data_IF_309594563352
#
_entry.id   IF_309594563352
#
_cell.length_a   1.000
_cell.length_b   1.000
_cell.length_c   1.000
_cell.angle_alpha   90.00
_cell.angle_beta   90.00
_cell.angle_gamma   90.00
#
_symmetry.space_group_name_H-M   'P 1'
#
loop_
_entity.id
_entity.type
_entity.pdbx_description
1 polymer ?
#
# COMPACT_ATOMS: atom_id res chain seq x y z
N UNK A 1 -34.83 39.53 -13.48
CA UNK A 1 -34.42 37.97 -13.33
C UNK A 1 -34.48 37.36 -14.65
N UNK A 2 -33.39 37.62 -15.58
CA UNK A 2 -31.93 37.03 -15.43
C UNK A 2 -32.59 35.25 -16.33
N UNK A 3 -32.23 36.36 -17.75
CA UNK A 3 -31.87 34.81 -18.87
C UNK A 3 -30.40 34.86 -18.42
N UNK A 4 -30.02 33.81 -18.61
CA UNK A 4 -28.39 33.46 -18.15
C UNK A 4 -27.89 32.60 -19.77
N UNK A 5 -27.41 33.19 -20.75
CA UNK A 5 -27.89 32.67 -21.77
C UNK A 5 -26.50 31.65 -21.68
N UNK A 6 -25.86 30.64 -22.15
CA UNK A 6 -24.70 29.77 -22.14
C UNK A 6 -24.09 30.81 -23.22
N UNK A 7 -22.77 30.77 -22.65
CA UNK A 7 -21.46 30.85 -23.82
C UNK A 7 -21.46 30.17 -24.98
N UNK A 8 -21.57 30.76 -26.12
CA UNK A 8 -21.42 30.04 -27.42
C UNK A 8 -20.12 30.14 -27.77
N UNK A 9 -19.40 29.13 -27.60
CA UNK A 9 -18.01 28.21 -28.09
C UNK A 9 -18.18 28.61 -29.73
N UNK A 10 -16.85 29.39 -29.36
CA UNK A 10 -16.89 29.72 -31.28
C UNK A 10 -15.99 28.32 -32.27
N UNK A 11 -15.89 27.99 -33.40
CA UNK A 11 -16.42 26.95 -33.88
C UNK A 11 -14.52 26.44 -34.05
N UNK A 12 -14.28 27.85 -34.22
CA UNK A 12 -12.78 27.71 -34.45
C UNK A 12 -12.03 26.90 -32.79
N UNK A 13 -12.54 27.37 -31.82
CA UNK A 13 -12.02 26.32 -30.77
C UNK A 13 -12.38 25.18 -30.96
N UNK A 14 -13.50 24.73 -31.13
CA UNK A 14 -14.31 22.97 -31.17
C UNK A 14 -12.86 22.58 -32.08
N UNK A 15 -12.24 23.21 -33.41
CA UNK A 15 -11.25 22.93 -34.38
C UNK A 15 -9.92 22.46 -33.72
N UNK A 16 -9.79 23.34 -32.82
CA UNK A 16 -8.47 23.52 -31.76
C UNK A 16 -8.10 22.20 -31.20
N UNK A 17 -9.34 22.03 -30.23
CA UNK A 17 -9.25 21.01 -29.15
C UNK A 17 -9.24 19.42 -30.34
N UNK A 18 -10.25 19.56 -31.19
CA UNK A 18 -9.93 18.30 -31.90
C UNK A 18 -8.69 18.27 -33.09
N UNK A 19 -7.89 19.23 -32.69
CA UNK A 19 -6.36 19.11 -33.35
C UNK A 19 -5.53 18.64 -32.63
N UNK A 20 -5.69 19.30 -30.89
CA UNK A 20 -4.56 19.00 -29.94
C UNK A 20 -4.91 17.47 -29.69
N UNK A 21 -6.32 16.98 -29.53
CA UNK A 21 -6.72 15.29 -29.13
C UNK A 21 -6.56 14.55 -30.15
N UNK A 22 -5.94 14.68 -31.23
CA UNK A 22 -5.72 14.00 -32.43
C UNK A 22 -4.13 14.09 -32.58
N UNK A 23 -3.15 14.60 -32.06
CA UNK A 23 -1.10 14.42 -31.78
C UNK A 23 -1.08 13.17 -30.55
N UNK A 24 -1.95 12.97 -29.82
CA UNK A 24 -1.57 11.69 -29.46
C UNK A 24 -2.49 10.11 -29.52
N UNK A 25 -2.00 9.59 -29.99
CA UNK A 25 -1.14 8.39 -29.79
C UNK A 25 -0.34 7.89 -30.86
N UNK A 26 1.19 7.94 -30.95
CA UNK A 26 2.07 6.18 -31.12
C UNK A 26 3.53 6.23 -31.57
N UNK A 27 4.20 7.60 -30.93
CA UNK A 27 5.49 7.37 -30.90
C UNK A 27 6.18 6.84 -29.22
N UNK A 28 5.57 7.03 -28.23
CA UNK A 28 5.70 7.16 -27.12
C UNK A 28 6.12 5.51 -26.54
N UNK A 29 5.83 4.45 -27.21
CA UNK A 29 6.14 3.22 -26.74
C UNK A 29 7.30 2.46 -27.24
N UNK A 30 8.01 2.78 -28.57
CA UNK A 30 9.72 2.78 -28.45
C UNK A 30 10.32 3.66 -27.80
N UNK A 31 10.40 4.66 -27.23
CA UNK A 31 11.93 5.29 -26.51
C UNK A 31 11.07 4.79 -25.21
N UNK A 32 10.08 4.31 -24.78
CA UNK A 32 9.87 3.04 -23.05
C UNK A 32 10.68 2.39 -23.41
N UNK A 33 10.63 1.16 -24.08
CA UNK A 33 10.98 0.23 -23.90
C UNK A 33 12.84 0.19 -24.79
N UNK A 34 12.85 1.16 -25.59
CA UNK A 34 14.66 1.36 -25.68
C UNK A 34 15.16 1.81 -24.21
N UNK A 35 14.47 2.24 -23.28
CA UNK A 35 14.91 2.81 -22.13
C UNK A 35 14.83 1.69 -21.01
N UNK A 36 13.54 1.11 -21.07
CA UNK A 36 13.30 0.39 -20.00
C UNK A 36 14.29 -1.15 -20.19
N UNK A 37 14.50 -1.81 -21.25
CA UNK A 37 15.39 -2.75 -21.77
C UNK A 37 16.96 -1.69 -21.55
N UNK A 38 17.50 -0.77 -21.15
CA UNK A 38 18.99 -0.24 -20.23
C UNK A 38 18.69 0.01 -19.10
N UNK A 39 17.34 -0.50 -18.14
CA UNK A 39 17.69 0.00 -17.28
C UNK A 39 17.28 -1.15 -16.05
N UNK A 40 17.51 -2.32 -16.35
CA UNK A 40 17.20 -3.49 -15.33
C UNK A 40 18.83 -4.13 -15.25
N UNK A 41 19.77 -2.96 -14.98
CA UNK A 41 20.78 -3.29 -14.24
C UNK A 41 21.02 -3.54 -13.07
N UNK A 42 21.14 -4.39 -12.57
CA UNK A 42 21.56 -4.59 -11.02
C UNK A 42 22.30 -3.86 -10.54
N UNK A 43 22.38 -3.87 -9.10
CA UNK A 43 22.51 -2.68 -8.40
C UNK A 43 24.36 -2.80 -8.45
N UNK A 44 25.18 -1.88 -8.89
CA UNK A 44 26.46 -1.85 -9.11
C UNK A 44 27.12 -1.06 -8.08
N UNK A 45 27.86 -1.62 -7.10
CA UNK A 45 28.76 -1.71 -6.04
C UNK A 45 29.06 0.45 -6.51
N UNK A 46 30.13 -0.27 -7.49
CA UNK A 46 30.69 1.15 -7.89
C UNK A 46 31.37 2.50 -7.19
N UNK A 47 31.81 1.60 -5.25
CA UNK A 47 32.60 2.16 -4.27
C UNK A 47 33.99 2.67 -4.75
N UNK A 48 34.25 3.36 -4.42
CA UNK A 48 35.97 4.07 -4.87
C UNK A 48 36.50 3.83 -3.94
N UNK A 49 37.82 3.22 -4.22
CA UNK A 49 39.18 3.19 -3.31
C UNK A 49 39.96 4.16 -2.68
N UNK A 50 40.07 4.35 -1.55
CA UNK A 50 41.00 4.66 -1.10
C UNK A 50 42.14 4.21 -0.91
N UNK A 51 43.36 5.31 -0.97
CA UNK A 51 44.95 4.62 -1.02
C UNK A 51 45.20 3.73 0.52
N UNK A 52 45.62 2.60 -0.04
CA UNK A 52 46.36 1.52 1.28
C UNK A 52 45.06 1.02 1.45
N UNK A 53 43.58 1.07 0.72
CA UNK A 53 42.62 -0.20 1.12
C UNK A 53 42.84 -1.26 0.29
N UNK A 54 42.41 -2.52 1.00
CA UNK A 54 42.56 -4.17 0.66
C UNK A 54 41.73 -4.09 -0.53
N UNK A 55 41.78 -4.64 -1.43
CA UNK A 55 40.92 -4.44 -2.58
C UNK A 55 40.96 -5.74 -3.36
N UNK A 56 40.00 -7.09 -3.54
CA UNK A 56 40.13 -8.39 -4.02
C UNK A 56 39.64 -8.91 -5.17
N UNK A 57 41.26 -9.80 -6.31
CA UNK A 57 40.20 -9.99 -7.59
C UNK A 57 40.03 -11.63 -7.33
N UNK A 58 39.21 -12.10 -7.95
CA UNK A 58 39.17 -13.64 -8.08
C UNK A 58 39.67 -14.33 -9.45
N UNK A 59 40.49 -14.80 -9.26
CA UNK A 59 41.02 -15.20 -10.46
C UNK A 59 40.58 -16.32 -11.08
N UNK A 60 39.59 -17.18 -10.33
CA UNK A 60 38.64 -18.24 -11.03
C UNK A 60 37.79 -17.31 -12.07
N UNK A 61 36.66 -16.33 -11.61
CA UNK A 61 35.64 -15.75 -12.07
C UNK A 61 36.30 -14.00 -12.96
N UNK A 62 37.06 -13.35 -12.56
CA UNK A 62 37.59 -12.94 -12.83
C UNK A 62 37.83 -12.59 -14.50
N UNK A 63 36.95 -11.54 -15.43
CA UNK A 63 37.50 -11.30 -16.50
C UNK A 63 38.68 -10.82 -17.27
N UNK A 64 39.46 -10.06 -16.36
CA UNK A 64 40.48 -9.22 -16.19
C UNK A 64 40.82 -8.94 -15.03
N UNK A 65 42.56 -8.71 -15.13
CA UNK A 65 43.40 -8.87 -13.81
C UNK A 65 42.92 -7.84 -13.04
N UNK A 66 42.43 -6.49 -13.76
CA UNK A 66 41.64 -4.91 -13.06
C UNK A 66 40.60 -5.46 -12.31
N UNK A 67 39.98 -6.63 -13.20
CA UNK A 67 38.33 -6.50 -12.44
C UNK A 67 38.06 -6.58 -10.92
N UNK A 68 38.15 -6.06 -9.95
CA UNK A 68 37.79 -5.76 -8.23
C UNK A 68 36.88 -5.37 -7.81
N UNK A 69 37.05 -6.12 -6.62
CA UNK A 69 35.74 -6.23 -5.12
C UNK A 69 36.83 -5.28 -4.20
N UNK A 70 35.25 -4.65 -3.44
CA UNK A 70 35.88 -3.74 -1.94
C UNK A 70 35.56 -5.12 -1.50
N UNK A 71 36.23 -5.00 0.02
CA UNK A 71 36.01 -6.23 1.61
C UNK A 71 34.86 -6.53 1.37
N UNK A 72 33.96 -5.56 1.03
CA UNK A 72 32.57 -5.84 1.38
C UNK A 72 31.44 -6.40 0.42
N UNK A 73 31.74 -6.59 -1.14
CA UNK A 73 31.45 -7.17 -1.85
C UNK A 73 32.14 -8.62 -2.11
N UNK A 74 33.38 -8.46 -1.54
CA UNK A 74 34.05 -10.13 -1.69
C UNK A 74 33.57 -11.06 -0.99
N UNK A 75 33.08 -10.44 0.45
CA UNK A 75 32.74 -11.10 1.74
C UNK A 75 31.48 -11.83 1.34
N UNK A 76 30.82 -11.17 0.69
CA UNK A 76 28.95 -11.29 0.43
C UNK A 76 29.31 -12.35 -0.91
N UNK A 77 30.18 -12.37 -1.28
CA UNK A 77 30.05 -13.30 -2.80
C UNK A 77 30.29 -14.71 -2.68
N UNK A 78 30.18 -15.47 -3.68
CA UNK A 78 30.53 -17.12 -3.79
C UNK A 78 32.31 -17.13 -4.13
N UNK A 79 32.68 -15.29 -4.58
CA UNK A 79 34.69 -15.37 -4.64
C UNK A 79 35.14 -15.95 -3.22
N UNK A 80 34.80 -15.74 -2.30
CA UNK A 80 35.49 -15.93 -1.39
C UNK A 80 35.99 -17.44 -1.16
N UNK A 81 35.24 -18.26 -1.80
CA UNK A 81 35.24 -19.88 -1.83
C UNK A 81 36.22 -20.22 -3.11
N UNK A 82 36.77 -19.14 -3.99
CA UNK A 82 37.76 -19.47 -5.10
C UNK A 82 39.01 -19.23 -4.98
N UNK A 83 39.87 -19.14 -5.83
CA UNK A 83 41.55 -18.26 -5.83
C UNK A 83 41.24 -16.91 -5.83
N UNK A 84 41.58 -16.06 -5.01
CA UNK A 84 41.77 -14.33 -5.32
C UNK A 84 43.09 -14.49 -4.83
N UNK A 85 43.02 -13.00 -5.20
CA UNK A 85 44.25 -12.34 -5.01
C UNK A 85 43.78 -11.03 -3.76
N UNK A 86 44.56 -10.88 -2.96
CA UNK A 86 44.69 -9.04 -2.11
C UNK A 86 45.10 -8.57 -2.65
N UNK A 87 45.09 -7.12 -3.33
CA UNK A 87 45.59 -6.13 -3.58
C UNK A 87 45.63 -5.09 -2.85
N UNK A 88 46.83 -4.48 -2.51
CA UNK A 88 46.58 -2.90 -1.87
C UNK A 88 46.25 -2.03 -2.89
N UNK A 89 45.08 -1.32 -2.81
CA UNK A 89 45.20 0.30 -3.49
C UNK A 89 45.98 1.21 -3.78
N UNK A 90 46.34 1.64 -4.71
CA UNK A 90 47.21 3.03 -4.71
C UNK A 90 46.28 4.14 -4.93
N UNK A 91 44.88 4.04 -4.66
CA UNK A 91 44.31 5.13 -4.58
C UNK A 91 43.81 5.80 -5.52
N UNK A 92 44.87 5.58 -6.91
CA UNK A 92 44.81 5.95 -8.29
C UNK A 92 43.62 5.57 -9.58
N UNK A 93 42.37 5.80 -8.77
CA UNK A 93 40.91 5.75 -9.60
C UNK A 93 40.75 4.09 -9.44
N UNK A 94 40.48 3.88 -8.80
CA UNK A 94 39.81 2.27 -8.73
C UNK A 94 38.20 2.31 -8.36
N UNK A 95 37.37 1.56 -9.01
CA UNK A 95 35.78 1.08 -8.32
C UNK A 95 35.72 -0.23 -8.00
N UNK A 96 34.65 -0.20 -7.59
CA UNK A 96 34.40 -1.96 -6.91
C UNK A 96 33.30 -2.11 -8.48
N UNK A 97 33.91 -3.90 -9.09
CA UNK A 97 33.17 -4.12 -10.34
C UNK A 97 31.89 -5.26 -9.76
N UNK A 98 31.54 -5.04 -8.55
CA UNK A 98 30.38 -5.98 -8.40
C UNK A 98 28.94 -5.38 -8.92
N UNK A 99 28.42 -6.29 -9.48
CA UNK A 99 27.36 -5.91 -10.28
C UNK A 99 27.66 -5.29 -11.87
N UNK A 100 28.90 -5.46 -12.24
CA UNK A 100 29.27 -5.55 -13.62
C UNK A 100 29.76 -6.65 -14.47
N UNK A 101 28.17 -7.19 -15.41
CA UNK A 101 28.54 -8.06 -16.02
C UNK A 101 29.58 -8.52 -16.75
N UNK A 102 30.49 -7.75 -17.11
CA UNK A 102 31.52 -7.52 -18.20
C UNK A 102 32.99 -7.76 -17.41
N UNK A 103 32.62 -7.52 -16.17
CA UNK A 103 34.20 -8.06 -15.11
C UNK A 103 34.09 -9.63 -14.93
N UNK A 104 33.06 -10.17 -14.86
CA UNK A 104 33.19 -11.08 -13.70
C UNK A 104 32.61 -12.40 -14.80
N UNK A 105 32.63 -13.59 -15.10
CA UNK A 105 32.66 -14.86 -16.02
C UNK A 105 31.21 -15.56 -15.37
N UNK A 106 31.31 -15.40 -13.72
CA UNK A 106 30.17 -16.25 -13.09
C UNK A 106 29.61 -14.99 -11.60
N UNK A 107 28.97 -15.48 -11.30
CA UNK A 107 28.27 -14.47 -10.19
C UNK A 107 29.13 -12.91 -10.09
N UNK A 108 28.76 -12.47 -11.07
CA UNK A 108 28.85 -11.10 -11.20
C UNK A 108 28.85 -10.37 -9.74
N UNK A 109 27.49 -10.54 -9.00
CA UNK A 109 27.36 -10.01 -7.93
C UNK A 109 27.03 -10.56 -6.75
N UNK A 110 27.05 -9.52 -5.51
CA UNK A 110 27.11 -10.28 -4.33
C UNK A 110 25.92 -10.15 -3.71
N UNK A 111 25.73 -10.83 -2.71
CA UNK A 111 24.22 -11.19 -2.21
C UNK A 111 23.67 -10.02 -1.21
N UNK A 112 24.69 -8.84 -1.41
CA UNK A 112 24.15 -7.07 -1.14
C UNK A 112 23.74 -6.49 -2.39
N UNK A 113 24.00 -6.72 -3.80
CA UNK A 113 23.70 -5.59 -4.43
C UNK A 113 23.38 -7.33 -5.50
N UNK A 114 21.93 -7.03 -5.43
CA UNK A 114 21.26 -8.34 -6.30
C UNK A 114 20.75 -8.22 -7.84
N UNK A 115 21.23 -8.73 -8.29
CA UNK A 115 21.36 -8.73 -10.15
C UNK A 115 20.80 -9.72 -11.08
N UNK A 116 19.54 -9.73 -11.64
CA UNK A 116 19.25 -10.51 -12.15
C UNK A 116 19.64 -10.39 -13.31
N UNK A 117 20.30 -12.18 -12.77
CA UNK A 117 20.49 -12.96 -14.01
C UNK A 117 19.38 -13.61 -14.90
N UNK A 118 19.42 -12.71 -16.04
CA UNK A 118 18.48 -13.89 -17.00
C UNK A 118 19.55 -14.93 -17.38
N UNK A 119 18.82 -15.70 -16.87
CA UNK A 119 19.28 -17.25 -17.24
C UNK A 119 17.70 -17.97 -17.73
N UNK A 120 17.51 -18.61 -18.62
CA UNK A 120 16.25 -18.95 -19.47
C UNK A 120 15.70 -20.57 -17.79
N UNK A 121 14.96 -20.44 -17.48
CA UNK A 121 14.28 -21.30 -16.46
C UNK A 121 14.49 -23.10 -17.02
N UNK A 122 14.95 -23.42 -16.64
CA UNK A 122 14.89 -24.90 -16.82
C UNK A 122 13.91 -25.27 -15.30
N UNK A 123 12.92 -26.23 -15.99
CA UNK A 123 12.05 -26.41 -15.01
C UNK A 123 12.51 -27.93 -13.70
N UNK A 124 12.21 -27.94 -12.70
CA UNK A 124 11.74 -29.13 -11.90
C UNK A 124 11.21 -27.89 -10.12
N UNK A 125 9.91 -28.59 -10.07
CA UNK A 125 9.14 -28.90 -9.06
C UNK A 125 9.13 -28.19 -7.38
N UNK A 126 7.91 -28.17 -6.50
CA UNK A 126 7.40 -28.00 -5.62
C UNK A 126 8.33 -28.40 -5.18
N UNK A 127 8.48 -28.16 -3.52
CA UNK A 127 7.68 -28.29 -2.49
C UNK A 127 8.13 -28.19 -0.56
N UNK A 128 7.28 -27.12 -0.11
CA UNK A 128 6.89 -26.85 1.43
C UNK A 128 7.21 -25.56 2.04
N UNK A 129 6.07 -25.43 2.20
CA UNK A 129 5.87 -24.65 3.67
C UNK A 129 6.51 -23.57 4.26
N UNK A 130 6.35 -22.96 3.91
CA UNK A 130 6.45 -21.77 5.33
C UNK A 130 6.24 -20.17 5.16
N UNK A 131 4.73 -19.39 5.66
CA UNK A 131 4.85 -18.19 5.75
C UNK A 131 5.90 -17.46 6.66
N UNK A 132 6.56 -16.74 6.74
CA UNK A 132 6.18 -15.85 7.28
C UNK A 132 6.79 -14.13 6.26
N UNK A 133 5.44 -13.44 6.50
CA UNK A 133 4.92 -12.04 6.91
C UNK A 133 6.22 -10.87 6.17
N UNK A 134 5.15 -10.50 5.32
CA UNK A 134 5.80 -8.89 5.20
C UNK A 134 6.82 -8.31 5.48
N UNK A 135 7.84 -7.84 4.67
CA UNK A 135 9.09 -7.01 4.58
C UNK A 135 9.82 -6.47 3.21
N UNK A 136 9.03 -6.97 2.25
CA UNK A 136 9.75 -6.12 0.82
C UNK A 136 9.00 -4.83 0.41
N UNK A 137 8.02 -4.37 1.15
CA UNK A 137 7.46 -3.34 0.46
C UNK A 137 7.99 -2.09 1.43
N UNK A 138 8.75 -2.11 2.40
CA UNK A 138 9.16 -0.87 3.17
C UNK A 138 10.92 -0.34 2.09
N UNK A 139 11.00 -1.56 2.28
CA UNK A 139 12.61 -1.32 1.29
C UNK A 139 12.52 -0.77 0.30
N UNK A 140 11.42 -1.11 -0.74
CA UNK A 140 11.31 -1.14 -2.21
C UNK A 140 10.75 0.48 -1.96
N UNK A 141 10.14 1.16 -1.19
CA UNK A 141 9.90 2.92 -1.15
C UNK A 141 11.31 3.68 0.24
N UNK A 142 11.87 2.98 0.25
CA UNK A 142 13.13 3.86 1.14
C UNK A 142 13.85 3.82 -0.31
N UNK A 143 14.54 2.66 -1.16
CA UNK A 143 15.04 2.73 -2.30
C UNK A 143 14.63 4.17 -3.43
N UNK A 144 13.34 4.25 -3.31
CA UNK A 144 12.47 5.28 -4.46
C UNK A 144 13.26 6.29 -4.33
N UNK A 145 12.73 6.25 -2.54
CA UNK A 145 13.01 7.69 -1.98
C UNK A 145 14.68 8.35 -2.14
N UNK A 146 15.56 7.26 -2.00
CA UNK A 146 17.16 7.66 -1.84
C UNK A 146 17.28 7.75 -3.55
N UNK A 147 16.66 7.32 -4.27
CA UNK A 147 16.97 7.35 -6.11
C UNK A 147 16.38 9.20 -6.60
N UNK A 148 15.18 9.49 -5.97
CA UNK A 148 14.68 10.60 -6.04
C UNK A 148 15.68 12.08 -5.68
N UNK A 149 16.20 11.48 -3.95
CA UNK A 149 16.75 12.31 -3.97
C UNK A 149 18.04 12.67 -4.12
N UNK A 150 18.30 11.45 -4.80
CA UNK A 150 19.74 11.59 -5.58
C UNK A 150 19.73 12.42 -7.11
N UNK A 151 18.24 12.43 -7.40
CA UNK A 151 18.20 13.09 -8.95
C UNK A 151 18.17 14.71 -8.47
N UNK A 152 17.47 14.80 -7.53
CA UNK A 152 17.41 16.44 -6.96
C UNK A 152 18.62 16.68 -6.51
N UNK A 153 19.48 15.82 -6.00
CA UNK A 153 20.79 16.42 -5.36
C UNK A 153 21.59 16.92 -6.61
N UNK A 154 22.12 15.97 -7.39
CA UNK A 154 23.15 16.02 -8.48
C UNK A 154 22.71 17.74 -9.52
N UNK A 155 21.94 18.25 -9.78
CA UNK A 155 21.52 19.10 -10.32
C UNK A 155 21.88 20.48 -9.36
N UNK A 156 21.58 20.18 -8.31
CA UNK A 156 21.66 21.18 -7.12
C UNK A 156 23.13 21.39 -6.59
N UNK A 157 23.90 20.05 -6.72
CA UNK A 157 25.20 20.13 -6.58
C UNK A 157 25.96 21.39 -7.62
N UNK A 158 25.67 20.60 -8.77
CA UNK A 158 26.09 21.60 -10.23
C UNK A 158 26.20 22.98 -9.86
N UNK A 159 25.10 23.73 -10.28
CA UNK A 159 24.76 24.94 -10.02
C UNK A 159 25.53 25.53 -7.98
N UNK A 160 25.65 24.94 -7.69
CA UNK A 160 25.93 25.37 -6.46
C UNK A 160 28.05 25.37 -6.74
N UNK A 161 28.61 24.24 -7.44
CA UNK A 161 29.53 24.25 -7.94
C UNK A 161 30.31 25.69 -8.58
N UNK A 162 29.11 25.80 -9.78
CA UNK A 162 29.24 27.11 -10.43
C UNK A 162 29.15 28.35 -9.89
N UNK A 163 28.40 28.67 -8.54
CA UNK A 163 28.14 29.71 -7.73
C UNK A 163 29.36 29.51 -7.40
N UNK A 164 29.79 28.48 -6.26
CA UNK A 164 31.52 28.88 -5.95
C UNK A 164 32.34 29.36 -7.07
N UNK A 165 32.56 29.01 -8.23
CA UNK A 165 33.63 29.60 -8.90
C UNK A 165 33.09 30.69 -9.23
N UNK A 166 31.87 31.60 -9.44
CA UNK A 166 31.81 32.66 -9.49
C UNK A 166 32.58 33.33 -8.18
N UNK A 167 32.16 33.11 -6.61
CA UNK A 167 33.00 33.62 -5.98
C UNK A 167 34.73 33.39 -5.75
N UNK A 168 34.85 32.60 -6.43
CA UNK A 168 36.66 32.55 -6.45
C UNK A 168 37.13 33.31 -8.12
N UNK A 169 36.21 33.75 -8.96
CA UNK A 169 36.74 34.68 -9.81
C UNK A 169 35.78 36.24 -9.62
N UNK A 170 35.60 36.17 -8.56
CA UNK A 170 35.55 37.91 -8.21
C UNK A 170 36.61 37.97 -6.72
N UNK A 171 36.63 36.63 -6.01
CA UNK A 171 38.03 36.96 -5.15
C UNK A 171 39.14 37.65 -5.93
N UNK A 172 39.40 37.04 -7.13
CA UNK A 172 40.61 37.41 -7.36
C UNK A 172 40.99 38.28 -8.55
N UNK A 173 39.42 38.98 -8.88
CA UNK A 173 39.66 40.33 -9.43
C UNK A 173 39.90 41.42 -8.68
N UNK A 174 40.77 42.41 -8.77
CA UNK A 174 41.26 43.57 -8.38
C UNK A 174 40.28 44.95 -8.34
N UNK A 175 38.89 44.72 -8.63
CA UNK A 175 38.35 45.73 -8.96
C UNK A 175 36.80 45.84 -8.40
N UNK A 176 35.96 46.65 -8.06
CA UNK A 176 34.85 46.42 -7.55
C UNK A 176 33.65 47.07 -8.68
N UNK A 177 34.24 46.70 -9.80
CA UNK A 177 33.72 46.86 -10.80
C UNK A 177 33.74 45.82 -12.03
N UNK A 178 33.32 44.93 -12.74
CA UNK A 178 34.10 44.63 -13.91
C UNK A 178 32.82 44.45 -14.74
N UNK A 179 33.45 45.63 -16.08
CA UNK A 179 32.81 45.69 -17.16
C UNK A 179 32.48 44.79 -18.57
N UNK A 180 31.80 45.16 -19.17
CA UNK A 180 31.37 43.99 -20.03
C UNK A 180 32.72 44.34 -21.30
N UNK A 181 32.09 43.19 -22.01
CA UNK A 181 33.62 42.73 -23.06
C UNK A 181 34.97 42.64 -22.55
N UNK A 182 35.24 41.84 -21.35
CA UNK A 182 36.60 41.29 -20.90
C UNK A 182 35.96 40.05 -20.83
N UNK A 183 37.10 39.24 -20.96
CA UNK A 183 37.30 37.92 -20.59
C UNK A 183 36.68 37.48 -18.79
N UNK A 184 36.90 38.26 -17.94
CA UNK A 184 36.52 37.72 -16.81
C UNK A 184 35.12 38.17 -16.48
N UNK A 185 34.08 39.08 -17.41
CA UNK A 185 32.90 39.22 -17.27
C UNK A 185 31.90 38.51 -17.97
N UNK A 186 32.85 38.17 -18.97
CA UNK A 186 31.92 36.79 -19.84
C UNK A 186 31.85 35.06 -18.87
N UNK A 187 33.23 34.80 -18.54
CA UNK A 187 33.17 33.85 -17.64
C UNK A 187 32.48 34.60 -16.20
N UNK A 188 32.36 34.98 -15.57
CA UNK A 188 31.76 35.21 -14.58
C UNK A 188 29.95 35.10 -15.01
N UNK A 189 29.73 35.54 -16.15
CA UNK A 189 28.38 35.46 -16.68
C UNK A 189 27.92 33.77 -17.10
N UNK A 190 28.76 33.38 -17.47
CA UNK A 190 28.66 32.06 -17.89
C UNK A 190 28.13 30.95 -17.00
N UNK A 191 29.27 31.27 -15.44
CA UNK A 191 29.24 30.58 -14.35
C UNK A 191 27.72 31.13 -13.83
N UNK A 192 26.89 32.45 -13.55
CA UNK A 192 25.93 32.65 -13.00
C UNK A 192 24.55 31.75 -14.18
N UNK A 193 25.07 31.86 -15.60
CA UNK A 193 23.98 31.46 -16.24
C UNK A 193 23.36 29.82 -16.03
N UNK A 194 24.89 29.32 -15.70
CA UNK A 194 25.12 28.00 -15.39
C UNK A 194 24.44 27.56 -13.57
N UNK A 195 24.76 28.65 -13.20
CA UNK A 195 24.15 28.46 -11.98
C UNK A 195 22.69 28.07 -11.98
N UNK A 196 22.37 29.13 -12.08
CA UNK A 196 20.52 29.54 -12.38
C UNK A 196 20.06 28.59 -13.12
N UNK A 197 20.43 27.84 -14.89
CA UNK A 197 19.76 26.74 -14.91
C UNK A 197 19.85 25.30 -14.10
N UNK A 198 20.84 24.94 -13.20
CA UNK A 198 21.24 23.87 -13.17
C UNK A 198 20.09 23.92 -11.62
N UNK A 199 20.29 25.12 -10.98
CA UNK A 199 19.24 25.70 -9.81
C UNK A 199 17.34 24.89 -10.14
N UNK A 200 16.76 25.71 -11.38
CA UNK A 200 16.35 25.59 -12.01
C UNK A 200 15.59 23.64 -12.75
N UNK A 201 16.59 23.62 -13.05
CA UNK A 201 16.36 22.03 -13.15
C UNK A 201 16.44 21.09 -11.82
N UNK A 202 16.99 21.48 -10.73
CA UNK A 202 16.67 20.89 -9.27
C UNK A 202 15.58 21.09 -8.90
N UNK A 203 14.43 21.91 -9.30
CA UNK A 203 13.71 22.58 -8.21
C UNK A 203 12.66 21.92 -9.59
N UNK A 204 12.88 21.90 -10.62
CA UNK A 204 11.56 21.35 -11.53
C UNK A 204 11.99 19.19 -11.53
N UNK A 205 12.57 19.11 -10.89
CA UNK A 205 12.83 17.96 -10.68
C UNK A 205 12.11 17.32 -9.48
N UNK A 206 12.10 18.26 -8.53
CA UNK A 206 11.82 18.21 -7.15
C UNK A 206 10.50 18.60 -7.07
N UNK A 207 10.04 19.46 -8.01
CA UNK A 207 8.16 19.69 -8.31
C UNK A 207 7.63 18.57 -9.09
N UNK A 208 7.93 17.64 -10.12
CA UNK A 208 7.82 16.57 -10.51
C UNK A 208 7.87 15.41 -9.42
N UNK A 209 8.48 15.28 -9.00
CA UNK A 209 8.56 14.51 -7.77
C UNK A 209 7.17 14.71 -6.66
N UNK A 210 7.16 15.58 -6.29
CA UNK A 210 6.19 16.01 -5.62
C UNK A 210 5.05 15.86 -6.23
N UNK A 211 4.48 16.03 -7.46
CA UNK A 211 3.02 15.78 -8.53
C UNK A 211 2.62 14.04 -7.98
N UNK A 212 4.15 13.47 -8.47
CA UNK A 212 3.84 12.32 -8.02
C UNK A 212 3.66 11.48 -6.47
N UNK A 213 4.03 12.37 -5.60
CA UNK A 213 3.61 11.68 -4.31
C UNK A 213 2.37 12.62 -3.71
N UNK A 214 1.74 13.59 -4.35
CA UNK A 214 0.55 13.95 -4.62
C UNK A 214 -0.36 12.81 -4.80
N UNK A 215 -0.73 12.37 -5.66
CA UNK A 215 -1.28 11.40 -6.90
C UNK A 215 -0.90 9.92 -5.68
N UNK A 216 0.14 9.88 -5.23
CA UNK A 216 -0.03 8.50 -4.52
C UNK A 216 -0.72 8.81 -3.32
N UNK A 217 -0.67 10.13 -2.28
CA UNK A 217 -1.77 10.30 -1.37
C UNK A 217 -2.95 10.56 -1.74
N UNK A 218 -3.59 11.09 -3.24
CA UNK A 218 -5.05 10.90 -3.27
C UNK A 218 -5.65 9.27 -3.71
N UNK A 219 -4.64 8.64 -4.36
CA UNK A 219 -4.84 7.36 -4.70
C UNK A 219 -5.39 6.60 -2.74
N UNK A 220 -3.99 7.26 -2.52
CA UNK A 220 -4.51 6.16 -0.98
C UNK A 220 -5.60 6.68 -0.30
N UNK A 221 -6.09 7.99 -0.16
CA UNK A 221 -6.86 8.09 0.22
C UNK A 221 -8.20 7.90 -0.10
N UNK A 222 -8.59 7.82 -1.50
CA UNK A 222 -9.66 7.20 -2.06
C UNK A 222 -9.41 5.81 -1.53
N UNK A 223 -8.90 4.84 -1.66
CA UNK A 223 -8.71 3.67 -1.74
C UNK A 223 -8.66 3.63 -0.15
N UNK A 224 -8.15 4.48 1.23
CA UNK A 224 -9.31 4.12 2.15
C UNK A 224 -10.64 4.48 2.32
N UNK A 225 -11.00 5.54 1.63
CA UNK A 225 -12.49 5.93 1.61
C UNK A 225 -13.76 4.53 1.40
N UNK A 226 -12.80 4.04 0.37
CA UNK A 226 -13.58 2.44 -0.51
C UNK A 226 -13.61 1.50 0.71
N UNK A 227 -12.43 1.26 1.43
CA UNK A 227 -12.34 0.42 2.08
C UNK A 227 -13.11 0.56 3.54
N UNK A 228 -13.35 1.80 4.01
CA UNK A 228 -14.00 2.28 4.99
C UNK A 228 -15.45 1.91 4.37
N UNK A 229 -16.12 2.48 3.63
CA UNK A 229 -17.54 2.31 2.37
C UNK A 229 -17.73 0.70 2.76
N UNK A 230 -16.78 -0.13 2.27
CA UNK A 230 -16.95 -1.46 2.48
C UNK A 230 -17.21 -2.09 3.61
N UNK A 231 -16.45 -1.39 4.58
CA UNK A 231 -16.68 -2.63 6.48
C UNK A 231 -17.63 -1.87 6.94
N UNK A 232 -18.03 -0.59 6.53
CA UNK A 232 -19.96 -0.37 6.83
C UNK A 232 -20.44 -1.00 6.23
N UNK A 233 -20.64 -1.09 4.49
CA UNK A 233 -21.59 -1.90 3.88
C UNK A 233 -21.63 -3.42 4.68
N UNK A 234 -20.42 -4.19 4.78
CA UNK A 234 -20.25 -5.85 5.36
C UNK A 234 -21.16 -5.66 6.89
N UNK A 235 -20.61 -4.63 7.70
CA UNK A 235 -21.37 -4.35 9.39
C UNK A 235 -22.99 -4.57 9.29
N UNK A 236 -23.01 -3.65 8.48
CA UNK A 236 -25.10 -3.59 8.28
C UNK A 236 -25.58 -4.87 7.55
N UNK A 237 -24.42 -5.52 6.69
CA UNK A 237 -25.22 -7.04 6.41
C UNK A 237 -25.10 -8.23 7.50
N UNK A 238 -24.02 -7.82 8.16
CA UNK A 238 -23.98 -8.84 9.22
C UNK A 238 -24.89 -8.54 10.34
N UNK A 239 -25.26 -7.37 10.76
CA UNK A 239 -26.40 -7.27 11.36
C UNK A 239 -27.48 -7.89 11.14
N UNK A 240 -27.85 -7.44 9.47
CA UNK A 240 -29.10 -8.14 9.37
C UNK A 240 -29.48 -9.42 9.12
N UNK A 241 -28.00 -10.25 9.18
CA UNK A 241 -27.89 -11.77 9.19
C UNK A 241 -28.47 -11.80 10.53
N UNK A 242 -27.48 -11.51 11.52
CA UNK A 242 -27.94 -11.69 13.14
C UNK A 242 -29.12 -11.39 13.65
N UNK A 243 -30.10 -10.50 13.01
CA UNK A 243 -31.41 -10.00 13.53
C UNK A 243 -32.38 -11.64 12.76
N UNK A 244 -31.78 -11.99 11.67
CA UNK A 244 -32.41 -13.47 10.99
C UNK A 244 -32.44 -14.65 11.54
N UNK A 245 -30.93 -15.01 12.23
CA UNK A 245 -30.56 -16.11 13.00
C UNK A 245 -31.34 -16.12 13.88
N UNK A 246 -31.53 -14.81 15.03
CA UNK A 246 -32.54 -14.45 16.12
C UNK A 246 -34.19 -14.97 15.94
N UNK A 247 -34.57 -14.27 14.39
CA UNK A 247 -35.67 -14.86 13.89
C UNK A 247 -35.77 -16.46 13.76
N UNK A 248 -35.23 -16.91 13.21
CA UNK A 248 -34.88 -18.51 12.44
C UNK A 248 -35.27 -19.34 14.00
N UNK A 249 -34.45 -18.76 15.32
CA UNK A 249 -34.43 -19.66 16.85
C UNK A 249 -35.53 -19.36 17.15
N UNK A 250 -36.16 -18.58 17.24
CA UNK A 250 -37.48 -17.88 17.83
C UNK A 250 -38.77 -18.84 17.35
N UNK A 251 -38.03 -19.01 15.73
CA UNK A 251 -39.43 -20.19 14.61
C UNK A 251 -39.35 -21.52 15.40
N UNK A 252 -37.61 -22.08 15.48
CA UNK A 252 -37.52 -23.12 16.28
C UNK A 252 -38.13 -23.19 17.71
N UNK A 253 -37.71 -22.63 18.07
CA UNK A 253 -38.10 -22.63 19.64
C UNK A 253 -39.91 -23.03 19.78
N UNK A 254 -40.40 -22.33 19.08
CA UNK A 254 -42.41 -22.29 18.84
C UNK A 254 -42.67 -23.71 18.08
N UNK A 255 -41.76 -24.36 17.11
CA UNK A 255 -42.18 -25.48 16.34
C UNK A 255 -41.50 -26.82 17.66
N UNK A 256 -40.47 -26.61 17.98
CA UNK A 256 -40.20 -27.61 19.05
C UNK A 256 -41.30 -27.33 20.27
N UNK A 257 -41.53 -26.54 20.83
CA UNK A 257 -42.95 -26.56 21.71
C UNK A 257 -44.25 -27.17 21.19
N UNK A 258 -44.42 -26.61 19.99
CA UNK A 258 -45.80 -27.24 19.10
C UNK A 258 -45.60 -29.29 19.28
N UNK A 259 -43.72 -29.16 18.97
CA UNK A 259 -43.84 -30.87 18.44
C UNK A 259 -44.15 -31.84 19.54
N UNK A 260 -43.61 -30.82 21.27
CA UNK A 260 -43.80 -31.77 22.28
C UNK A 260 -44.94 -31.67 22.41
N UNK A 261 -45.90 -31.00 22.16
CA UNK A 261 -47.42 -31.09 23.04
C UNK A 261 -47.91 -31.95 21.85
N UNK A 262 -47.94 -31.64 20.77
CA UNK A 262 -48.36 -32.94 19.30
C UNK A 262 -47.68 -34.36 20.34
N UNK A 263 -46.42 -34.76 20.27
CA UNK A 263 -45.79 -35.87 20.76
C UNK A 263 -46.59 -36.25 22.27
N UNK A 264 -46.73 -35.18 22.81
CA UNK A 264 -47.43 -35.80 23.98
C UNK A 264 -49.06 -36.40 24.22
N UNK A 265 -49.65 -35.68 22.82
CA UNK A 265 -51.09 -35.67 22.49
C UNK A 265 -50.86 -37.27 21.85
N UNK A 266 -50.01 -37.28 21.18
CA UNK A 266 -49.47 -39.16 20.64
C UNK A 266 -49.51 -40.03 21.21
N UNK A 267 -48.61 -39.76 22.45
CA UNK A 267 -48.07 -40.70 23.22
C UNK A 267 -49.66 -41.18 24.07
N UNK A 268 -50.57 -40.03 24.63
CA UNK A 268 -51.81 -39.96 25.47
C UNK A 268 -53.11 -40.90 24.23
N UNK A 269 -52.94 -40.12 23.19
CA UNK A 269 -53.73 -41.09 22.06
C UNK A 269 -53.20 -42.69 21.94
N UNK A 270 -52.25 -42.97 22.19
CA UNK A 270 -51.76 -44.31 21.87
C UNK A 270 -52.04 -45.09 23.14
N UNK A 271 -51.73 -44.70 24.23
CA UNK A 271 -52.23 -45.29 25.37
C UNK A 271 -53.83 -45.45 25.82
N UNK A 272 -54.46 -44.60 25.24
CA UNK A 272 -56.06 -44.60 25.13
C UNK A 272 -56.41 -45.91 24.46
N UNK A 273 -55.85 -46.38 23.03
CA UNK A 273 -55.73 -47.19 22.52
C UNK A 273 -55.65 -48.37 22.66
N UNK A 274 -54.32 -48.21 23.37
CA UNK A 274 -54.03 -49.72 24.13
C UNK A 274 -54.89 -50.11 25.13
N UNK A 275 -55.60 -49.13 25.67
CA UNK A 275 -56.02 -49.35 27.20
C UNK A 275 -57.85 -50.11 25.97
N UNK A 276 -58.01 -49.55 25.49
CA UNK A 276 -59.08 -49.86 23.87
C UNK A 276 -58.48 -51.47 23.62
N UNK A 277 -57.94 -51.57 22.83
CA UNK A 277 -57.66 -53.01 22.41
C UNK A 277 -57.11 -54.23 23.77
N UNK A 278 -56.89 -54.06 24.59
CA UNK A 278 -56.53 -54.89 26.06
C UNK A 278 -58.27 -55.19 26.35
N UNK A 279 -59.00 -54.32 27.06
CA UNK A 279 -59.92 -54.25 27.58
C UNK A 279 -61.01 -55.38 26.44
N UNK A 280 -60.74 -55.19 24.98
CA UNK A 280 -61.32 -55.70 24.05
C UNK A 280 -60.95 -56.93 23.99
N UNK A 281 -59.86 -57.35 24.21
CA UNK A 281 -59.56 -59.18 24.69
C UNK A 281 -59.66 -59.64 25.80
N UNK A 282 -60.02 -58.89 26.44
CA UNK A 282 -60.30 -59.38 28.12
C UNK A 282 -61.85 -59.52 27.45
N UNK A 283 -62.59 -58.83 27.05
CA UNK A 283 -64.36 -59.06 26.44
C UNK A 283 -64.35 -60.17 25.71
N UNK A 284 -63.24 -60.41 24.84
CA UNK A 284 -63.59 -61.39 24.18
C UNK A 284 -63.07 -63.01 24.93
N UNK A 285 -62.50 -62.83 25.58
CA UNK A 285 -61.82 -64.14 26.70
C UNK A 285 -63.29 -64.24 27.45
N UNK A 286 -63.74 -63.21 28.16
CA UNK A 286 -64.45 -63.42 28.93
C UNK A 286 -65.90 -63.96 28.35
N UNK A 287 -66.29 -63.78 27.20
CA UNK A 287 -67.39 -64.39 26.25
C UNK A 287 -67.47 -65.69 26.35
N UNK A 288 -66.42 -66.78 25.63
CA UNK A 288 -65.68 -67.62 26.09
C UNK A 288 -66.17 -68.12 27.14
N UNK A 289 -67.08 -67.78 28.34
CA UNK A 289 -66.78 -67.96 29.54
C UNK A 289 -67.98 -68.32 30.85
N UNK A 290 -69.21 -67.72 29.83
CA UNK A 290 -70.36 -67.82 29.95
C UNK A 290 -71.31 -67.14 30.98
N UNK A 291 -70.88 -65.98 31.54
CA UNK A 291 -71.03 -65.23 32.64
C UNK A 291 -71.22 -63.69 31.45
N UNK A 292 -72.55 -63.32 31.30
CA UNK A 292 -72.74 -61.74 30.80
C UNK A 292 -72.97 -60.59 31.88
N UNK A 293 -71.65 -60.09 31.62
CA UNK A 293 -71.55 -58.71 31.96
C UNK A 293 -70.52 -58.03 31.57
N UNK A 294 -70.22 -56.92 30.69
CA UNK A 294 -69.07 -55.86 31.08
C UNK A 294 -69.42 -54.57 30.44
N UNK A 295 -69.12 -53.78 31.39
CA UNK A 295 -69.81 -52.43 31.01
C UNK A 295 -68.28 -51.31 30.66
N UNK A 296 -68.01 -51.28 29.37
CA UNK A 296 -66.82 -50.51 28.92
C UNK A 296 -66.89 -48.92 29.04
N UNK A 297 -66.31 -48.26 29.80
CA UNK A 297 -66.29 -46.92 30.28
C UNK A 297 -65.07 -46.49 28.58
N UNK A 298 -65.75 -46.00 27.99
CA UNK A 298 -64.82 -45.19 26.65
C UNK A 298 -64.44 -43.73 27.03
N UNK A 299 -63.15 -44.06 27.73
CA UNK A 299 -62.72 -43.17 27.72
C UNK A 299 -61.94 -41.92 26.84
N UNK A 300 -62.05 -41.00 26.07
CA UNK A 300 -61.34 -39.81 25.35
C UNK A 300 -61.37 -38.64 25.71
N UNK A 301 -60.67 -37.69 25.34
CA UNK A 301 -60.71 -36.45 25.78
C UNK A 301 -61.40 -35.34 24.92
N UNK A 302 -62.37 -34.93 24.62
CA UNK A 302 -63.18 -33.99 24.04
C UNK A 302 -64.52 -33.83 25.15
N UNK A 303 -64.96 -32.92 25.35
CA UNK A 303 -66.28 -32.29 26.21
C UNK A 303 -67.22 -33.52 25.66
N UNK A 304 -67.98 -33.94 26.84
CA UNK A 304 -69.23 -34.88 26.17
C UNK A 304 -68.85 -36.09 26.30
N UNK A 305 -69.06 -36.34 27.67
CA UNK A 305 -69.55 -38.02 28.33
C UNK A 305 -70.56 -38.58 27.89
N UNK A 306 -70.74 -39.80 27.05
CA UNK A 306 -72.52 -40.80 27.05
C UNK A 306 -72.00 -42.20 27.41
N UNK A 307 -72.49 -42.13 28.96
CA UNK A 307 -72.54 -43.87 29.33
C UNK A 307 -73.83 -44.68 28.31
N UNK A 308 -73.77 -45.57 28.03
CA UNK A 308 -74.54 -46.62 27.09
C UNK A 308 -74.91 -48.14 27.60
N UNK A 309 -75.50 -48.43 28.10
CA UNK A 309 -75.64 -50.05 28.74
C UNK A 309 -75.89 -51.06 27.48
N UNK A 310 -75.56 -52.08 27.80
CA UNK A 310 -75.25 -52.85 26.85
C UNK A 310 -76.35 -54.13 26.34
N UNK A 311 -76.94 -54.36 25.26
CA UNK A 311 -77.01 -55.35 24.74
C UNK A 311 -76.90 -56.13 23.13
N UNK A 312 -76.72 -57.31 22.60
CA UNK A 312 -75.78 -57.86 21.76
C UNK A 312 -75.58 -56.72 20.61
N UNK A 313 -75.56 -55.91 20.24
CA UNK A 313 -75.32 -54.24 19.54
C UNK A 313 -74.46 -53.98 19.44
N UNK A 314 -73.48 -54.04 20.71
CA UNK A 314 -72.23 -52.84 21.36
C UNK A 314 -71.11 -53.22 20.83
N UNK A 315 -70.64 -54.42 20.14
CA UNK A 315 -69.00 -54.86 19.62
C UNK A 315 -69.18 -53.71 18.36
N UNK A 316 -70.02 -53.38 17.37
CA UNK A 316 -69.91 -52.26 16.50
C UNK A 316 -69.82 -50.91 17.14
N UNK A 317 -70.30 -50.47 18.10
CA UNK A 317 -69.73 -49.48 18.92
C UNK A 317 -68.92 -49.24 19.63
N UNK A 318 -68.01 -50.21 19.97
CA UNK A 318 -66.67 -50.23 20.41
C UNK A 318 -65.51 -50.83 19.34
N UNK A 319 -66.19 -51.30 18.61
CA UNK A 319 -65.53 -51.25 16.85
C UNK A 319 -64.96 -49.62 16.44
N UNK A 320 -66.39 -48.85 16.35
CA UNK A 320 -66.17 -47.77 15.94
C UNK A 320 -65.45 -46.41 16.55
N UNK A 321 -65.69 -47.08 17.71
CA UNK A 321 -65.38 -46.07 18.79
C UNK A 321 -63.15 -46.55 18.82
N UNK A 322 -63.03 -47.67 18.79
CA UNK A 322 -61.63 -47.93 18.31
C UNK A 322 -60.79 -47.60 16.76
N UNK A 323 -62.05 -47.57 15.75
CA UNK A 323 -61.75 -46.83 14.68
C UNK A 323 -61.49 -44.94 14.95
N UNK A 324 -62.14 -44.55 15.21
CA UNK A 324 -62.45 -43.17 15.94
C UNK A 324 -60.91 -43.30 16.54
N UNK A 325 -60.54 -43.66 17.76
CA UNK A 325 -59.32 -43.43 18.17
C UNK A 325 -57.97 -43.82 16.87
N UNK A 326 -58.16 -44.55 16.22
CA UNK A 326 -57.01 -45.06 14.97
C UNK A 326 -57.03 -43.77 14.32
N UNK A 327 -57.84 -43.17 13.97
CA UNK A 327 -58.27 -41.90 13.23
C UNK A 327 -57.12 -40.86 14.09
N UNK A 328 -57.77 -40.74 15.19
CA UNK A 328 -56.86 -39.77 16.06
C UNK A 328 -55.58 -39.56 15.84
N UNK A 329 -54.71 -41.25 16.22
CA UNK A 329 -53.77 -41.20 16.44
C UNK A 329 -52.95 -41.18 15.09
N UNK A 330 -53.92 -41.22 13.73
CA UNK A 330 -53.32 -41.07 12.69
C UNK A 330 -52.97 -39.42 12.18
N UNK A 331 -53.35 -38.97 12.96
CA UNK A 331 -53.83 -37.04 12.90
C UNK A 331 -52.91 -36.88 13.57
N UNK A 332 -52.43 -37.08 15.08
CA UNK A 332 -51.11 -36.75 15.59
C UNK A 332 -50.15 -36.96 14.89
N UNK A 333 -49.85 -38.27 14.27
CA UNK A 333 -48.70 -38.74 13.97
C UNK A 333 -48.27 -37.78 12.56
N UNK A 334 -49.19 -37.49 12.29
CA UNK A 334 -49.11 -36.01 10.74
C UNK A 334 -49.09 -35.46 11.20
N UNK A 335 -49.43 -34.61 11.98
CA UNK A 335 -48.77 -33.41 12.77
C UNK A 335 -47.79 -33.22 13.47
N UNK A 336 -47.36 -34.28 14.14
CA UNK A 336 -45.68 -34.59 14.55
C UNK A 336 -44.70 -34.65 13.74
N UNK A 337 -45.31 -35.74 12.42
CA UNK A 337 -44.14 -35.48 11.12
C UNK A 337 -44.22 -34.03 10.63
N UNK A 338 -45.16 -33.01 10.29
CA UNK A 338 -45.32 -31.80 9.70
C UNK A 338 -44.18 -31.30 10.62
N UNK A 339 -44.53 -30.72 12.44
CA UNK A 339 -43.24 -30.29 13.27
C UNK A 339 -41.85 -30.59 12.67
N UNK A 340 -41.80 -31.68 12.74
CA UNK A 340 -40.15 -32.68 12.50
C UNK A 340 -39.58 -31.80 11.28
N UNK A 341 -40.46 -32.21 10.20
CA UNK A 341 -40.02 -31.60 9.37
C UNK A 341 -39.27 -29.96 9.24
N UNK A 342 -40.61 -29.32 9.59
CA UNK A 342 -40.11 -27.78 9.78
C UNK A 342 -39.09 -27.50 10.71
N UNK A 343 -38.90 -28.02 11.77
CA UNK A 343 -37.80 -28.03 12.52
C UNK A 343 -36.44 -28.52 12.04
N UNK A 344 -36.45 -29.41 11.13
CA UNK A 344 -34.89 -29.96 10.40
C UNK A 344 -34.86 -28.87 9.45
N UNK A 345 -36.18 -28.24 8.84
CA UNK A 345 -36.06 -26.98 8.11
C UNK A 345 -35.57 -25.70 8.70
N UNK A 346 -35.79 -25.25 9.80
CA UNK A 346 -35.22 -24.34 11.02
C UNK A 346 -33.75 -24.43 11.10
N UNK A 347 -33.55 -25.81 11.49
CA UNK A 347 -32.09 -25.95 11.98
C UNK A 347 -31.12 -25.94 10.99
N UNK A 348 -31.70 -26.30 9.75
CA UNK A 348 -30.78 -25.90 8.65
C UNK A 348 -30.57 -24.60 7.75
N UNK A 349 -31.73 -23.84 8.00
CA UNK A 349 -31.36 -22.42 7.69
C UNK A 349 -30.38 -21.50 8.70
N UNK A 350 -30.61 -22.06 10.21
CA UNK A 350 -29.43 -21.49 10.95
C UNK A 350 -27.98 -22.17 10.81
N UNK A 351 -28.05 -22.98 10.42
CA UNK A 351 -26.53 -23.66 10.43
C UNK A 351 -26.01 -22.69 8.89
N UNK A 352 -27.03 -22.57 7.58
CA UNK A 352 -26.46 -21.47 7.02
C UNK A 352 -26.12 -20.39 7.20
N UNK A 353 -27.52 -19.18 8.14
CA UNK A 353 -27.35 -18.13 8.44
C UNK A 353 -25.65 -17.76 9.65
N UNK A 354 -25.75 -19.00 10.49
CA UNK A 354 -24.30 -19.28 10.77
C UNK A 354 -23.15 -19.10 10.53
N UNK A 355 -22.95 -19.74 9.38
CA UNK A 355 -21.78 -19.66 8.03
C UNK A 355 -21.70 -18.38 7.14
N UNK A 356 -22.85 -17.70 6.79
CA UNK A 356 -22.81 -16.77 6.57
C UNK A 356 -22.35 -15.92 7.22
N UNK A 357 -22.93 -15.47 8.76
CA UNK A 357 -22.25 -14.43 9.47
C UNK A 357 -20.68 -15.23 9.71
N UNK A 358 -20.13 -16.13 10.07
CA UNK A 358 -18.72 -16.04 10.11
C UNK A 358 -17.87 -16.10 8.89
N UNK A 359 -18.51 -16.33 7.64
CA UNK A 359 -18.34 -15.80 6.57
C UNK A 359 -17.66 -14.45 6.50
N UNK A 360 -18.90 -13.35 7.04
CA UNK A 360 -19.00 -11.73 6.46
C UNK A 360 -18.26 -11.46 7.51
N UNK A 361 -18.14 -11.46 9.03
CA UNK A 361 -16.74 -11.45 10.21
C UNK A 361 -15.94 -11.50 9.81
N UNK A 362 -15.53 -12.61 8.76
CA UNK A 362 -13.42 -13.13 8.48
C UNK A 362 -13.43 -11.78 7.57
N UNK A 363 -14.66 -11.56 6.52
CA UNK A 363 -14.33 -10.35 5.22
C UNK A 363 -14.08 -9.20 5.95
N UNK A 364 -15.17 -8.85 7.09
CA UNK A 364 -14.51 -7.66 8.33
C UNK A 364 -13.25 -7.40 9.10
N UNK A 365 -12.72 -8.31 9.41
CA UNK A 365 -11.34 -8.49 9.88
C UNK A 365 -10.66 -8.10 9.07
N UNK A 366 -10.75 -8.55 7.94
CA UNK A 366 -9.61 -8.90 6.92
C UNK A 366 -9.50 -7.05 5.80
N UNK A 367 -10.94 -6.46 5.63
CA UNK A 367 -11.02 -5.08 5.51
C UNK A 367 -10.41 -4.06 6.91
N UNK A 368 -10.68 -4.86 7.83
CA UNK A 368 -10.12 -3.89 8.88
C UNK A 368 -8.45 -4.01 8.88
N UNK A 369 -7.88 -5.10 8.80
CA UNK A 369 -6.52 -5.22 8.42
C UNK A 369 -5.94 -4.88 7.33
N UNK A 370 -6.64 -4.61 6.20
CA UNK A 370 -6.06 -3.77 5.41
C UNK A 370 -6.60 -2.19 5.47
N UNK A 371 -7.38 -1.81 5.97
CA UNK A 371 -7.29 -0.23 6.14
C UNK A 371 -6.28 -0.04 7.69
N UNK A 372 -6.21 -1.04 8.56
CA UNK A 372 -4.68 -0.40 9.44
C UNK A 372 -3.75 -0.25 9.12
N UNK A 373 -3.32 -1.21 7.60
CA UNK A 373 -2.01 -1.42 6.89
C UNK A 373 -2.17 -0.21 6.17
N UNK A 374 -3.05 0.43 5.83
CA UNK A 374 -3.34 1.21 4.10
C UNK A 374 -3.00 3.02 5.52
N UNK A 375 -3.53 2.94 6.46
CA UNK A 375 -3.27 4.01 7.03
C UNK A 375 -1.63 3.87 7.61
N UNK A 376 -1.06 3.13 8.08
CA UNK A 376 0.20 3.12 8.18
C UNK A 376 1.20 3.79 6.78
N UNK A 377 0.71 2.94 6.01
CA UNK A 377 1.78 3.61 4.43
C UNK A 377 1.15 5.04 4.13
N UNK A 378 -0.19 5.23 4.32
CA UNK A 378 -0.31 7.25 4.65
C UNK A 378 0.29 8.35 5.43
N UNK A 379 0.78 7.92 6.62
CA UNK A 379 1.14 8.27 7.23
C UNK A 379 2.63 8.66 7.13
N UNK A 380 3.52 7.33 6.75
CA UNK A 380 4.90 7.47 5.80
C UNK A 380 4.64 8.64 4.43
N UNK A 381 3.56 8.14 3.70
CA UNK A 381 4.06 9.04 2.42
C UNK A 381 3.26 10.77 2.94
N UNK A 382 2.28 10.89 3.76
CA UNK A 382 2.46 12.52 4.26
C UNK A 382 3.42 13.15 4.67
N UNK A 383 4.49 11.82 5.55
CA UNK A 383 5.67 12.69 6.29
C UNK A 383 6.65 12.79 4.75
N UNK A 384 6.40 12.10 4.06
CA UNK A 384 7.54 12.49 2.91
C UNK A 384 6.73 13.75 2.44
N UNK A 385 5.42 13.74 1.57
CA UNK A 385 5.16 14.82 1.36
C UNK A 385 5.35 16.06 1.75
N UNK A 386 5.08 16.24 3.39
CA UNK A 386 5.25 17.53 3.69
C UNK A 386 6.81 18.03 4.09
N UNK A 387 7.99 16.97 3.62
CA UNK A 387 9.21 16.93 3.66
C UNK A 387 9.72 17.64 2.49
N UNK A 388 9.11 16.78 1.43
CA UNK A 388 9.49 16.91 -0.14
C UNK A 388 8.05 18.92 -0.64
N UNK A 389 7.13 18.82 0.00
CA UNK A 389 7.10 20.53 -0.20
C UNK A 389 7.91 21.43 0.48
N UNK A 390 8.34 21.05 1.22
CA UNK A 390 9.25 21.90 2.13
C UNK A 390 10.64 22.28 1.08
N UNK A 391 11.33 20.85 0.40
CA UNK A 391 12.55 21.02 -0.27
C UNK A 391 12.48 21.85 -1.32
N UNK A 392 10.78 21.62 -2.13
CA UNK A 392 10.74 22.36 -3.06
C UNK A 392 10.62 23.60 -3.06
N UNK A 393 9.88 24.32 -2.13
CA UNK A 393 9.67 26.16 -1.03
C UNK A 393 11.22 25.98 -1.25
N UNK A 394 12.37 25.40 -0.36
CA UNK A 394 13.86 26.26 -0.36
C UNK A 394 14.02 26.15 -1.62
N UNK A 395 14.28 25.18 -2.99
CA UNK A 395 14.82 24.88 -4.12
C UNK A 395 14.32 26.69 -4.64
N UNK A 396 12.86 26.53 -4.68
CA UNK A 396 12.42 28.09 -5.64
C UNK A 396 13.08 29.29 -5.26
N UNK A 397 13.15 29.32 -3.91
CA UNK A 397 14.00 30.63 -3.10
C UNK A 397 15.24 30.64 -3.73
N UNK A 398 15.95 29.58 -3.66
CA UNK A 398 17.11 29.46 -4.85
C UNK A 398 17.42 30.15 -5.83
N UNK A 399 16.43 29.33 -6.59
CA UNK A 399 16.13 29.80 -8.27
C UNK A 399 16.16 31.26 -8.29
N UNK A 400 15.49 31.73 -7.21
CA UNK A 400 14.88 32.84 -6.93
C UNK A 400 16.34 34.01 -7.01
N UNK A 401 17.02 33.63 -6.01
CA UNK A 401 18.00 34.52 -5.65
C UNK A 401 19.05 34.12 -6.62
N UNK A 402 19.17 33.07 -7.82
CA UNK A 402 20.02 33.19 -9.21
C UNK A 402 18.89 33.53 -9.80
N UNK A 403 18.31 34.15 -10.08
CA UNK A 403 17.48 34.63 -11.12
C UNK A 403 17.60 36.11 -10.99
N UNK A 404 17.72 36.46 -9.81
CA UNK A 404 18.39 38.27 -9.23
C UNK A 404 19.85 38.07 -9.74
N UNK A 405 20.93 37.32 -9.10
CA UNK A 405 22.40 37.46 -9.75
C UNK A 405 22.17 37.56 -11.21
N UNK A 406 21.83 36.57 -11.76
CA UNK A 406 21.80 36.59 -13.35
C UNK A 406 21.35 38.08 -14.33
N UNK A 407 19.77 38.81 -13.56
CA UNK A 407 19.32 39.85 -13.94
C UNK A 407 20.36 41.23 -13.39
N UNK A 408 21.16 41.17 -12.00
CA UNK A 408 22.08 42.00 -11.80
C UNK A 408 23.36 42.38 -12.78
N UNK A 409 23.59 40.86 -12.86
CA UNK A 409 25.30 40.92 -14.29
C UNK A 409 24.83 41.17 -15.01
N UNK A 410 23.55 41.37 -15.80
CA UNK A 410 23.54 41.68 -17.50
C UNK A 410 24.28 42.71 -18.00
N UNK A 411 24.58 43.73 -17.19
CA UNK A 411 24.96 44.58 -17.86
C UNK A 411 26.78 45.01 -17.61
N UNK A 412 26.68 45.02 -16.28
CA UNK A 412 28.40 44.75 -15.54
C UNK A 412 27.96 43.95 -14.20
N UNK A 413 29.30 43.36 -13.57
CA UNK A 413 29.14 43.18 -12.18
C UNK A 413 29.48 43.89 -11.25
N UNK A 414 28.81 44.10 -10.29
CA UNK A 414 28.87 44.56 -9.21
C UNK A 414 29.64 44.23 -7.81
N UNK A 415 30.40 44.35 -7.30
CA UNK A 415 30.87 43.43 -6.22
C UNK A 415 30.30 43.39 -4.83
N UNK A 416 29.67 44.78 -4.67
CA UNK A 416 28.70 45.05 -3.33
C UNK A 416 27.03 44.09 -3.24
N UNK A 417 26.57 44.27 -4.57
CA UNK A 417 24.77 43.45 -5.14
C UNK A 417 25.55 42.21 -5.10
N UNK A 418 26.57 41.62 -5.70
CA UNK A 418 26.89 39.99 -5.54
C UNK A 418 27.25 39.69 -4.25
N UNK A 419 27.90 40.19 -3.34
CA UNK A 419 27.71 40.35 -1.86
C UNK A 419 26.16 39.86 -1.43
N UNK A 420 25.55 40.86 -1.26
CA UNK A 420 24.26 40.76 -0.80
C UNK A 420 23.36 38.90 -1.58
N UNK A 421 23.67 38.58 -2.96
CA UNK A 421 23.16 37.35 -3.53
C UNK A 421 23.96 36.54 -2.65
N UNK A 422 25.06 36.69 -2.31
CA UNK A 422 25.77 35.72 -1.38
C UNK A 422 25.48 35.57 0.03
N UNK A 423 25.00 36.19 0.32
CA UNK A 423 24.16 36.28 1.98
C UNK A 423 23.16 36.07 2.11
N UNK A 424 22.14 36.00 0.96
CA UNK A 424 20.70 35.55 0.52
C UNK A 424 20.50 33.96 0.15
N UNK A 425 22.00 33.47 -1.00
CA UNK A 425 21.95 31.99 -1.48
C UNK A 425 22.58 31.19 -0.05
N UNK A 426 23.54 31.56 0.55
CA UNK A 426 24.01 30.70 1.85
C UNK A 426 22.76 31.14 3.17
N UNK A 427 21.89 31.68 3.38
CA UNK A 427 21.11 31.93 3.97
C UNK A 427 19.72 30.68 3.89
N UNK A 428 19.59 30.91 2.87
CA UNK A 428 18.40 29.65 1.88
C UNK A 428 19.13 27.93 2.01
N UNK A 429 20.52 28.08 1.31
CA UNK A 429 21.33 26.77 1.67
C UNK A 429 21.36 26.31 3.12
N UNK A 430 21.21 27.53 4.14
CA UNK A 430 21.32 26.53 5.61
C UNK A 430 20.11 26.13 5.67
N UNK A 431 18.83 26.81 5.39
CA UNK A 431 17.67 26.25 5.73
C UNK A 431 17.52 24.58 4.92
N UNK A 432 18.11 24.61 3.77
CA UNK A 432 17.95 22.92 2.79
C UNK A 432 18.40 22.30 4.20
N UNK A 433 20.04 22.62 4.56
CA UNK A 433 20.70 21.70 4.81
C UNK A 433 20.32 21.62 6.33
N UNK A 434 19.39 22.11 6.50
CA UNK A 434 18.84 21.41 8.24
C UNK A 434 17.80 20.60 7.95
N UNK A 435 16.87 20.47 6.34
CA UNK A 435 15.58 19.67 6.44
C UNK A 435 16.81 17.76 5.85
N UNK A 436 15.81 17.33 6.81
CA UNK A 436 16.31 15.50 6.79
C UNK A 436 16.28 14.90 4.88
N UNK A 437 15.71 15.63 4.60
CA UNK A 437 15.54 15.02 3.44
C UNK A 437 16.64 14.87 2.14
N UNK A 438 17.26 16.59 2.09
CA UNK A 438 18.66 16.44 1.70
C UNK A 438 19.83 16.60 2.40
N UNK A 439 20.16 16.32 3.76
CA UNK A 439 21.32 16.40 4.29
C UNK A 439 21.53 15.31 3.54
N UNK A 440 23.45 15.75 2.96
CA UNK A 440 24.50 14.97 2.07
C UNK A 440 25.53 16.10 2.60
N UNK A 441 26.68 15.16 3.09
CA UNK A 441 28.17 15.69 3.43
C UNK A 441 28.84 16.71 2.17
N UNK A 442 28.05 16.32 0.96
CA UNK A 442 28.66 17.54 0.06
C UNK A 442 27.84 18.77 0.39
N UNK A 443 26.38 18.87 0.09
CA UNK A 443 26.22 20.13 0.21
C UNK A 443 26.68 21.12 1.58
N UNK A 444 27.18 20.45 2.12
CA UNK A 444 27.21 21.25 3.94
C UNK A 444 29.11 21.50 3.81
N UNK A 445 30.18 20.83 2.96
CA UNK A 445 31.05 21.27 2.54
C UNK A 445 30.97 22.53 1.91
N UNK A 446 30.52 22.30 0.58
CA UNK A 446 30.45 23.23 -0.54
C UNK A 446 29.81 24.71 -0.01
N UNK A 447 28.85 24.95 1.25
CA UNK A 447 28.44 25.89 1.99
C UNK A 447 29.49 26.25 2.84
N UNK A 448 30.75 25.80 3.51
CA UNK A 448 31.49 25.78 4.63
C UNK A 448 32.34 26.78 3.40
N UNK A 449 32.66 26.22 2.40
CA UNK A 449 33.52 26.86 1.49
C UNK A 449 33.07 28.31 0.93
N UNK A 450 31.45 28.72 0.75
CA UNK A 450 31.26 29.63 -0.01
C UNK A 450 31.11 30.69 1.11
N UNK A 451 30.63 30.72 2.52
CA UNK A 451 30.90 31.14 3.79
C UNK A 451 32.22 31.74 3.64
N UNK A 452 33.41 30.90 3.66
CA UNK A 452 34.51 31.40 3.68
C UNK A 452 34.75 32.33 2.54
N UNK A 453 34.61 32.18 1.37
CA UNK A 453 34.65 32.98 0.21
C UNK A 453 33.99 34.54 0.90
N UNK A 454 32.88 34.58 1.27
CA UNK A 454 32.08 35.45 1.18
C UNK A 454 32.71 36.15 2.20
N UNK A 455 33.74 35.65 3.39
CA UNK A 455 34.12 36.38 4.25
C UNK A 455 35.22 37.15 4.01
N UNK A 456 36.02 36.67 3.20
CA UNK A 456 37.41 37.18 2.28
C UNK A 456 36.52 38.34 1.05
N UNK A 457 35.66 38.22 0.61
CA UNK A 457 35.13 39.31 -0.22
C UNK A 457 34.80 40.26 0.77
N UNK A 458 34.23 40.28 2.15
CA UNK A 458 34.01 41.28 3.17
C UNK A 458 35.36 41.93 3.10
N UNK A 459 36.33 41.26 3.77
CA UNK A 459 37.38 41.45 4.31
C UNK A 459 38.35 42.81 3.09
N UNK A 460 38.48 41.55 2.42
CA UNK A 460 38.73 43.21 0.65
C UNK A 460 38.08 44.33 0.29
N UNK A 461 36.67 44.09 1.06
CA UNK A 461 36.03 45.21 0.43
C UNK A 461 36.48 46.74 1.66
N UNK A 462 36.53 45.75 2.52
CA UNK A 462 37.01 46.86 4.08
C UNK A 462 38.40 47.47 3.32
N UNK A 463 39.34 46.58 3.02
CA UNK A 463 40.30 47.09 2.74
C UNK A 463 40.30 48.02 1.68
N UNK A 464 40.03 47.86 0.91
CA UNK A 464 39.74 48.58 -0.32
C UNK A 464 38.93 50.30 0.16
N UNK A 465 38.14 50.34 1.27
CA UNK A 465 37.19 51.59 1.46
C UNK A 465 38.60 52.40 2.63
N UNK A 466 39.28 51.61 3.44
CA UNK A 466 40.79 52.24 4.30
C UNK A 466 41.67 52.69 3.22
N UNK A 467 42.07 52.06 1.76
CA UNK A 467 42.77 52.27 1.27
C UNK A 467 42.45 53.76 0.56
N UNK A 468 41.38 54.03 0.50
CA UNK A 468 40.34 55.31 -0.41
C UNK A 468 40.92 55.99 0.71
N UNK A 469 40.52 56.26 2.06
CA UNK A 469 40.66 57.22 3.11
C UNK A 469 42.35 57.36 3.25
N UNK A 470 42.74 56.77 3.42
CA UNK A 470 44.31 57.25 3.35
C UNK A 470 45.07 58.22 2.55
N UNK A 471 44.31 58.31 1.75
CA UNK A 471 44.77 59.61 0.21
C UNK A 471 44.23 60.90 0.18
N UNK A 472 43.22 60.91 1.43
CA UNK A 472 42.47 62.62 1.62
C UNK A 472 43.41 62.60 2.99
#
# INVERSE_FOLDING_TARGET
MACLDAPIVPPQVKQMKARVENILPQELPLMIKQGIEKFTMGQRCGRTFQVGEIIYTCRDCATAPNCVLCAECFWHSIHTTHRYQQIVSSGLGGFCDCGDLKAWKTAPCCAKHNCITQSPPSASNLQSSLIPVSDGHVDQQHLELQVLAKAVMVPLKTGLCSFSNVLEMLISVNADIVLPGCQTFDEIRREIEAMKTHMEESEQVAKAELQHVDGETERLTAEQSDLARQKSQREGELKNLQTQLQSYRSSLDNYNARLRTATRGLQTAEATLRDMRERRDHAERVRNAGIGLMFIPIVGLIAGSVMVGVGQTDMNQASQAADTARREVRECQSSVNQYSGEVSRCNSQISKAQHDIQQTDSKIRETEARLQAMSAKREVVADVQAKMRRAVHQLGLLCGVGSVAELQTRRLVLLEPMMKVMEEMTTTLAKIAGDDLLKTEGIQSLMEDMRGNQAKLLQKAKTNDDSAEAYY
#
